data_IF_639818180466
#
_entry.id   IF_639818180466
#
_cell.length_a   1.000
_cell.length_b   1.000
_cell.length_c   1.000
_cell.angle_alpha   90.00
_cell.angle_beta   90.00
_cell.angle_gamma   90.00
#
_symmetry.space_group_name_H-M   'P 1'
#
loop_
_entity.id
_entity.type
_entity.pdbx_description
1 polymer ?
#
# COMPACT_ATOMS: atom_id res chain seq x y z
N UNK A 1 42.50 21.45 21.12
CA UNK A 1 41.13 22.07 20.34
C UNK A 1 41.11 21.02 18.96
N UNK A 2 39.55 19.93 18.83
CA UNK A 2 38.89 19.18 18.28
C UNK A 2 38.67 20.17 16.89
N UNK A 3 39.23 19.35 16.02
CA UNK A 3 38.72 19.87 14.40
C UNK A 3 39.09 18.34 13.80
N UNK A 4 37.05 19.16 12.97
CA UNK A 4 35.92 18.28 12.49
C UNK A 4 36.36 17.10 11.78
N UNK A 5 36.51 15.80 11.48
CA UNK A 5 36.33 15.31 10.68
C UNK A 5 35.57 15.27 9.66
N UNK A 6 35.69 15.82 8.36
CA UNK A 6 34.77 16.45 7.57
C UNK A 6 35.05 15.10 6.60
N UNK A 7 34.30 14.04 6.94
CA UNK A 7 33.71 12.75 6.20
C UNK A 7 33.65 12.86 4.63
N UNK A 8 34.68 12.36 3.66
CA UNK A 8 34.40 13.22 2.63
C UNK A 8 33.57 12.59 1.53
N UNK A 9 32.82 13.33 0.28
CA UNK A 9 31.86 12.96 -0.18
C UNK A 9 31.86 11.91 -0.94
N UNK A 10 31.62 10.99 -1.76
CA UNK A 10 32.26 9.99 -2.02
C UNK A 10 32.02 10.60 -3.91
N UNK A 11 32.91 9.80 -4.83
CA UNK A 11 32.98 10.90 -5.85
C UNK A 11 32.10 10.64 -7.18
N UNK A 12 31.38 11.55 -8.10
CA UNK A 12 30.86 11.19 -8.63
C UNK A 12 30.90 10.05 -9.89
N UNK A 13 31.81 9.56 -9.37
CA UNK A 13 31.70 7.97 -10.61
C UNK A 13 31.17 6.66 -10.43
N UNK A 14 30.24 6.66 -9.50
CA UNK A 14 28.94 5.50 -9.61
C UNK A 14 27.67 6.09 -9.12
N UNK A 15 27.53 7.10 -10.34
CA UNK A 15 26.47 7.63 -11.07
C UNK A 15 25.95 7.32 -12.19
N UNK A 16 26.65 5.98 -13.10
CA UNK A 16 26.15 5.65 -14.52
C UNK A 16 25.61 4.31 -14.74
N UNK A 17 25.47 3.39 -13.71
CA UNK A 17 24.79 2.15 -14.39
C UNK A 17 23.82 1.60 -13.29
N UNK A 18 22.93 2.02 -12.51
CA UNK A 18 21.86 1.57 -12.19
C UNK A 18 20.79 2.96 -11.85
N UNK A 19 20.28 3.25 -13.00
CA UNK A 19 19.06 4.03 -13.14
C UNK A 19 18.20 4.32 -14.50
N UNK A 20 18.34 3.35 -15.37
CA UNK A 20 17.79 3.33 -16.72
C UNK A 20 16.62 2.08 -17.04
N UNK A 21 15.97 1.35 -15.65
CA UNK A 21 14.78 0.51 -15.69
C UNK A 21 13.67 0.73 -15.11
N UNK A 22 13.41 2.79 -15.11
CA UNK A 22 12.11 2.69 -14.97
C UNK A 22 11.23 2.21 -16.13
N UNK A 23 11.45 0.78 -16.48
CA UNK A 23 10.39 0.49 -17.08
C UNK A 23 9.05 0.53 -16.32
N UNK A 24 8.12 0.60 -16.51
CA UNK A 24 6.85 0.46 -15.80
C UNK A 24 6.41 -1.06 -16.83
N UNK A 25 7.03 -2.13 -15.19
CA UNK A 25 6.59 -3.31 -14.86
C UNK A 25 4.81 -3.18 -15.48
N UNK A 26 4.00 -3.29 -16.48
CA UNK A 26 3.01 -3.52 -16.09
C UNK A 26 2.69 -4.31 -16.23
N UNK A 27 2.52 -5.21 -14.91
CA UNK A 27 1.83 -6.08 -14.61
C UNK A 27 0.32 -6.04 -15.05
N UNK A 28 -0.21 -7.28 -14.45
CA UNK A 28 -1.40 -7.52 -14.76
C UNK A 28 -2.64 -6.62 -14.82
N UNK A 29 -3.16 -6.20 -15.47
CA UNK A 29 -3.69 -4.21 -15.74
C UNK A 29 -4.71 -4.93 -14.40
N UNK A 30 -4.31 -3.99 -13.12
CA UNK A 30 -4.48 -3.94 -11.88
C UNK A 30 -5.65 -2.74 -11.87
N UNK A 31 -7.25 -3.38 -11.76
CA UNK A 31 -7.97 -2.12 -11.93
C UNK A 31 -8.00 -1.08 -10.64
N UNK A 32 -7.81 -0.04 -11.19
CA UNK A 32 -7.21 0.91 -10.62
C UNK A 32 -8.91 2.01 -10.44
N UNK A 33 -9.33 2.37 -8.98
CA UNK A 33 -10.58 2.64 -8.38
C UNK A 33 -10.06 4.20 -8.90
N UNK A 34 -11.17 5.07 -9.13
CA UNK A 34 -11.26 6.56 -9.10
C UNK A 34 -12.00 7.13 -8.16
N UNK A 35 -13.06 6.50 -7.36
CA UNK A 35 -13.59 6.89 -6.34
C UNK A 35 -13.09 5.99 -5.12
N UNK A 36 -12.86 6.76 -4.21
CA UNK A 36 -12.83 6.40 -2.90
C UNK A 36 -13.81 5.44 -2.01
N UNK A 37 -14.84 5.88 -1.95
CA UNK A 37 -15.55 5.41 -1.82
C UNK A 37 -15.81 3.43 -2.23
N UNK A 38 -15.84 3.14 -3.66
CA UNK A 38 -16.03 2.20 -3.90
C UNK A 38 -14.75 1.08 -3.72
N UNK A 39 -13.40 2.04 -3.94
CA UNK A 39 -12.29 1.35 -3.28
C UNK A 39 -12.40 0.05 -2.07
N UNK A 40 -13.08 1.58 -1.21
CA UNK A 40 -13.04 0.68 0.58
C UNK A 40 -14.42 -0.35 0.74
N UNK A 41 -15.44 -0.51 -0.14
CA UNK A 41 -16.62 -0.96 -0.47
C UNK A 41 -16.02 -2.36 -0.95
N UNK A 42 -15.08 -2.52 -1.90
CA UNK A 42 -14.49 -2.96 -2.61
C UNK A 42 -13.69 -4.02 -1.27
N UNK A 43 -12.26 -3.64 -0.70
CA UNK A 43 -11.77 -3.48 0.19
C UNK A 43 -11.73 -4.55 1.31
N UNK A 44 -13.01 -4.00 2.02
CA UNK A 44 -13.48 -4.27 3.21
C UNK A 44 -14.16 -5.60 2.79
N UNK A 45 -15.29 -5.49 1.81
CA UNK A 45 -15.81 -7.15 1.03
C UNK A 45 -14.46 -8.13 0.34
N UNK A 46 -13.41 -7.73 0.22
CA UNK A 46 -12.30 -8.83 -0.07
C UNK A 46 -11.88 -9.00 1.06
N UNK A 47 -11.43 -8.08 1.92
CA UNK A 47 -11.04 -8.57 3.32
C UNK A 47 -12.21 -9.64 4.23
N UNK A 48 -13.26 -9.15 4.12
CA UNK A 48 -14.10 -10.36 5.03
C UNK A 48 -14.48 -11.49 4.51
N UNK A 49 -13.89 -11.46 3.08
CA UNK A 49 -13.82 -13.19 2.39
C UNK A 49 -12.77 -14.10 2.88
N UNK A 50 -11.80 -13.28 2.93
CA UNK A 50 -10.73 -14.42 3.74
C UNK A 50 -9.25 -13.76 3.76
N UNK A 51 -9.40 -13.14 5.39
CA UNK A 51 -8.60 -12.39 5.97
C UNK A 51 -7.34 -12.63 6.19
N UNK A 52 -7.47 -14.57 6.28
CA UNK A 52 -5.82 -14.62 6.23
C UNK A 52 -5.13 -14.87 4.47
N UNK A 53 -5.60 -14.65 3.26
CA UNK A 53 -4.87 -14.22 2.27
C UNK A 53 -5.04 -13.00 2.18
N UNK A 54 -5.63 -12.15 2.23
CA UNK A 54 -5.36 -10.54 2.10
C UNK A 54 -4.29 -10.09 2.54
N UNK A 55 -3.64 -9.32 1.95
CA UNK A 55 -2.62 -8.28 2.20
C UNK A 55 -2.71 -6.56 1.80
N UNK A 56 -2.62 -5.80 2.58
CA UNK A 56 -3.00 -4.30 2.61
C UNK A 56 -1.23 -3.72 2.26
N UNK A 57 -1.32 -3.05 1.07
CA UNK A 57 0.52 -2.23 1.06
C UNK A 57 -0.41 -1.33 0.62
N UNK A 58 0.88 -0.21 1.29
CA UNK A 58 1.08 1.18 1.00
C UNK A 58 2.12 1.76 0.54
N UNK A 59 2.23 2.66 -0.51
CA UNK A 59 3.57 3.05 -0.98
C UNK A 59 3.13 4.80 -1.24
N UNK A 60 4.24 5.02 -0.55
CA UNK A 60 4.11 6.92 -0.74
C UNK A 60 5.09 7.06 -1.29
N UNK A 61 5.22 8.30 -1.73
CA UNK A 61 6.62 8.44 -2.83
C UNK A 61 6.50 10.10 -2.93
N UNK A 62 7.59 10.67 -2.08
CA UNK A 62 7.79 12.09 -1.54
C UNK A 62 7.83 13.11 -2.56
N UNK A 63 8.91 12.27 -3.60
CA UNK A 63 9.47 13.29 -4.78
C UNK A 63 8.46 13.60 -5.81
N UNK A 64 7.10 12.84 -5.81
CA UNK A 64 6.24 12.49 -6.89
C UNK A 64 4.70 13.43 -6.19
N UNK A 65 4.44 13.63 -5.05
CA UNK A 65 3.28 13.73 -3.86
C UNK A 65 2.71 12.82 -3.97
N UNK A 66 2.38 11.58 -4.19
CA UNK A 66 1.94 10.35 -4.43
C UNK A 66 1.68 9.54 -3.55
N UNK A 67 0.80 9.09 -2.88
CA UNK A 67 0.24 7.86 -2.31
C UNK A 67 -0.91 6.83 -3.15
N UNK A 68 -0.36 5.70 -2.56
CA UNK A 68 -1.06 4.01 -3.11
C UNK A 68 -1.13 3.36 -2.06
N UNK A 69 -2.41 2.76 -2.06
CA UNK A 69 -3.19 1.90 -1.06
C UNK A 69 -3.42 0.73 -2.61
N UNK A 70 -3.03 -0.58 -1.92
CA UNK A 70 -3.33 -1.49 -2.84
C UNK A 70 -3.67 -2.79 -1.63
N UNK A 71 -4.84 -3.55 -1.91
CA UNK A 71 -5.59 -4.93 -1.05
C UNK A 71 -5.93 -5.99 -2.09
N UNK A 72 -5.35 -6.66 -1.63
CA UNK A 72 -5.24 -8.30 -2.66
C UNK A 72 -4.73 -9.44 -2.25
N UNK A 73 -5.91 -10.71 -2.54
CA UNK A 73 -5.38 -12.32 -2.46
C UNK A 73 -4.88 -13.21 -2.87
N UNK A 74 -3.90 -11.99 -3.95
CA UNK A 74 -3.04 -13.04 -4.70
C UNK A 74 -4.05 -13.37 -5.98
N UNK A 75 -5.70 -12.78 -6.21
CA UNK A 75 -6.24 -13.27 -7.19
C UNK A 75 -6.82 -12.16 -7.58
N UNK A 76 -7.59 -10.92 -7.07
CA UNK A 76 -8.23 -10.16 -7.24
C UNK A 76 -6.30 -8.73 -6.63
N UNK A 77 -6.56 -8.05 -7.25
CA UNK A 77 -6.03 -6.47 -6.62
C UNK A 77 -6.51 -5.16 -7.16
N UNK A 78 -6.91 -4.58 -5.69
CA UNK A 78 -7.41 -3.71 -6.14
C UNK A 78 -6.70 -2.19 -5.42
N UNK A 79 -6.78 -1.19 -6.24
CA UNK A 79 -5.55 -0.28 -6.02
C UNK A 79 -6.66 1.29 -6.09
N UNK A 80 -6.35 2.10 -4.95
CA UNK A 80 -6.02 3.42 -4.94
C UNK A 80 -4.92 4.29 -5.17
N UNK A 81 -4.87 5.36 -5.57
CA UNK A 81 -3.67 6.28 -6.01
C UNK A 81 -4.35 6.94 -5.95
N UNK A 82 -3.60 8.30 -5.15
CA UNK A 82 -4.02 9.73 -5.08
C UNK A 82 -3.13 10.69 -5.01
N UNK A 83 -3.27 11.83 -5.36
CA UNK A 83 -2.16 13.02 -5.30
C UNK A 83 -2.28 14.13 -4.21
N UNK A 84 -3.97 13.40 -3.79
CA UNK A 84 -4.81 14.79 -3.03
C UNK A 84 -4.54 14.53 -1.21
N UNK A 85 -3.68 15.87 -0.82
CA UNK A 85 -3.55 15.53 0.65
C UNK A 85 -4.58 15.47 1.24
N UNK A 86 -5.62 15.39 1.55
CA UNK A 86 -7.03 15.56 2.12
C UNK A 86 -7.27 13.85 2.03
N UNK A 87 -6.86 13.18 0.97
CA UNK A 87 -7.02 11.76 1.12
C UNK A 87 -6.17 11.28 1.71
N UNK A 88 -4.84 11.77 2.41
CA UNK A 88 -4.14 11.02 3.35
C UNK A 88 -4.62 10.60 4.41
N UNK A 89 -5.44 11.32 5.33
CA UNK A 89 -6.19 10.88 6.58
C UNK A 89 -6.52 10.25 6.58
N UNK A 90 -7.34 9.92 5.31
CA UNK A 90 -8.38 8.77 4.42
C UNK A 90 -8.08 7.20 4.85
N UNK A 91 -7.33 7.70 4.02
CA UNK A 91 -6.14 6.22 3.62
C UNK A 91 -5.98 5.60 5.32
N UNK A 92 -4.82 6.51 5.95
CA UNK A 92 -4.73 5.99 7.70
C UNK A 92 -5.46 5.49 8.28
N UNK A 93 -7.03 6.40 8.27
CA UNK A 93 -7.90 5.61 8.76
C UNK A 93 -8.43 4.46 8.46
N UNK A 94 -8.88 4.13 7.28
CA UNK A 94 -9.60 2.83 6.57
C UNK A 94 -7.93 1.87 6.58
N UNK A 95 -6.43 1.90 6.76
CA UNK A 95 -6.00 0.92 7.19
C UNK A 95 -5.82 0.42 8.31
N UNK A 96 -5.52 1.77 9.20
CA UNK A 96 -6.13 1.79 10.98
C UNK A 96 -7.62 0.12 11.17
N UNK A 97 -8.67 1.00 10.26
CA UNK A 97 -9.54 0.12 10.39
C UNK A 97 -9.27 -1.84 10.37
N UNK A 98 -8.71 -1.43 9.04
CA UNK A 98 -8.06 -3.12 8.71
C UNK A 98 -7.31 -3.53 10.17
N UNK A 99 -6.49 -2.83 9.77
CA UNK A 99 -5.46 -3.54 11.39
C UNK A 99 -6.36 -3.69 12.77
N UNK A 100 -7.27 -2.92 13.09
CA UNK A 100 -7.94 -3.67 14.28
C UNK A 100 -8.93 -4.81 14.18
N UNK A 101 -9.34 -4.77 12.67
CA UNK A 101 -10.11 -6.20 12.27
C UNK A 101 -9.19 -7.17 12.18
N UNK A 102 -8.17 -7.06 12.07
CA UNK A 102 -7.23 -8.37 11.72
C UNK A 102 -6.34 -8.92 12.96
N UNK A 103 -6.59 -8.29 14.10
CA UNK A 103 -6.77 -8.34 15.83
C UNK A 103 -8.01 -8.92 16.41
N UNK A 104 -8.80 -8.38 15.76
CA UNK A 104 -10.42 -8.56 16.38
C UNK A 104 -10.72 -10.28 16.48
N UNK A 105 -10.54 -10.73 17.74
CA UNK A 105 -10.63 -12.27 17.69
C UNK A 105 -12.06 -12.64 17.20
N UNK A 106 -12.94 -11.91 16.61
CA UNK A 106 -14.21 -12.26 16.30
C UNK A 106 -13.88 -11.73 14.64
N UNK A 107 -13.41 -11.96 13.67
CA UNK A 107 -13.57 -11.83 12.25
C UNK A 107 -13.80 -12.82 11.84
N UNK A 108 -14.09 -14.05 12.60
CA UNK A 108 -15.06 -15.63 12.30
C UNK A 108 -15.74 -16.37 13.55
N UNK A 109 -16.75 -15.93 13.20
CA UNK A 109 -18.13 -16.63 14.39
C UNK A 109 -19.34 -17.18 13.33
N UNK A 110 -19.64 -16.55 12.24
CA UNK A 110 -20.68 -16.84 11.98
C UNK A 110 -20.52 -17.90 10.36
N UNK A 111 -19.41 -18.61 10.49
CA UNK A 111 -19.80 -19.48 9.35
C UNK A 111 -19.46 -21.34 9.35
N UNK A 112 -19.25 -21.30 10.74
CA UNK A 112 -18.65 -22.85 11.01
C UNK A 112 -20.15 -23.56 12.25
N UNK A 113 -21.15 -23.52 11.91
CA UNK A 113 -22.06 -24.09 11.97
C UNK A 113 -22.84 -24.55 11.50
N UNK A 114 -22.83 -25.83 10.64
CA UNK A 114 -24.16 -26.59 10.49
C UNK A 114 -23.02 -28.25 10.25
N UNK A 115 -24.01 -29.15 10.83
CA UNK A 115 -24.41 -30.77 10.86
C UNK A 115 -22.84 -31.31 11.26
#
# INVERSE_FOLDING_TARGET
MAGAVSAERPPARLRRHLAAAAGSRAGPAMPHFQAWEEFTRAAEKLYLADPMKVRVVLKYRHCDGNLCIKVTDDVACLLYRTDQAQDVKKIEKFHSQLMRLMVAKESRSAAMETD
#
